data_IF_607120284988
#
_entry.id   IF_607120284988
#
_cell.length_a   1.000
_cell.length_b   1.000
_cell.length_c   1.000
_cell.angle_alpha   90.00
_cell.angle_beta   90.00
_cell.angle_gamma   90.00
#
_symmetry.space_group_name_H-M   'P 1'
#
loop_
_entity.id
_entity.type
_entity.pdbx_description
1 polymer ?
#
# COMPACT_ATOMS: atom_id res chain seq x y z
N UNK A 1 -4.10 10.12 20.89
CA UNK A 1 -4.87 11.27 20.61
C UNK A 1 -5.58 11.19 22.15
N UNK A 2 -5.80 10.09 22.91
CA UNK A 2 -6.32 9.76 23.81
C UNK A 2 -5.23 10.04 24.80
N UNK A 3 -4.06 9.78 25.11
CA UNK A 3 -3.37 9.56 26.15
C UNK A 3 -2.75 11.20 26.24
N UNK A 4 -2.84 11.97 25.11
CA UNK A 4 -2.49 13.40 24.66
C UNK A 4 -3.73 13.69 25.84
N UNK A 5 -4.63 13.61 25.57
CA UNK A 5 -5.69 14.59 25.92
C UNK A 5 -5.70 14.11 27.58
N UNK A 6 -5.54 12.44 28.32
CA UNK A 6 -5.55 12.63 29.29
C UNK A 6 -4.68 13.46 29.95
N UNK A 7 -3.23 13.61 29.37
CA UNK A 7 -1.72 14.77 29.90
C UNK A 7 -2.02 15.26 30.02
N UNK A 8 -2.92 16.39 29.01
CA UNK A 8 -3.04 17.93 29.41
C UNK A 8 -4.41 18.03 30.16
N UNK A 9 -4.89 16.70 30.67
CA UNK A 9 -6.11 16.97 31.36
C UNK A 9 -7.43 17.75 30.54
N UNK A 10 -7.34 17.43 29.78
CA UNK A 10 -8.81 17.92 28.30
C UNK A 10 -8.12 18.00 27.21
N UNK A 11 -8.63 18.68 25.84
CA UNK A 11 -8.62 18.70 24.62
C UNK A 11 -7.68 19.68 24.59
N UNK A 12 -6.37 19.87 23.98
CA UNK A 12 -5.62 20.99 23.71
C UNK A 12 -6.09 21.71 22.76
N UNK A 13 -5.69 23.46 23.35
CA UNK A 13 -6.29 23.99 22.35
C UNK A 13 -6.14 23.94 20.52
N UNK A 14 -4.92 23.68 20.39
CA UNK A 14 -4.56 23.86 18.82
C UNK A 14 -5.21 22.35 18.39
N UNK A 15 -6.08 21.42 18.99
CA UNK A 15 -6.85 20.19 18.56
C UNK A 15 -7.82 21.13 17.58
N UNK A 16 -8.40 21.95 17.93
CA UNK A 16 -9.49 22.90 17.54
C UNK A 16 -8.86 23.55 16.38
N UNK A 17 -7.80 24.50 16.33
CA UNK A 17 -7.57 26.05 15.71
C UNK A 17 -6.29 26.11 15.11
N UNK A 18 -5.93 25.30 14.26
CA UNK A 18 -4.79 24.97 13.66
C UNK A 18 -4.40 25.41 12.54
N UNK A 19 -6.14 25.80 12.17
CA UNK A 19 -6.28 26.49 10.89
C UNK A 19 -6.28 28.17 10.91
N UNK A 20 -5.27 28.63 10.63
CA UNK A 20 -4.93 30.19 10.43
C UNK A 20 -5.47 29.84 9.19
N UNK A 21 -6.20 30.67 8.52
CA UNK A 21 -6.38 30.52 6.85
C UNK A 21 -5.07 30.54 6.05
N UNK A 22 -3.56 30.80 6.17
CA UNK A 22 -2.69 31.55 5.57
C UNK A 22 -1.97 30.34 4.57
N UNK A 23 -2.37 29.16 4.91
CA UNK A 23 -1.94 27.53 3.82
C UNK A 23 -3.08 26.98 3.53
N UNK A 24 -4.50 27.67 3.81
CA UNK A 24 -5.55 26.36 3.41
C UNK A 24 -5.79 24.94 4.18
N UNK A 25 -4.91 24.96 5.32
CA UNK A 25 -4.73 23.76 5.84
C UNK A 25 -6.06 23.31 6.75
N UNK A 26 -7.26 22.74 6.10
CA UNK A 26 -7.86 22.20 7.17
C UNK A 26 -8.07 20.91 7.39
N UNK A 27 -6.70 20.50 7.03
CA UNK A 27 -6.60 19.16 7.42
C UNK A 27 -5.35 18.64 8.50
N UNK A 28 -4.92 19.78 9.02
CA UNK A 28 -4.36 19.99 10.18
C UNK A 28 -5.59 20.00 11.54
N UNK A 29 -6.39 19.79 11.54
CA UNK A 29 -7.11 19.64 12.51
C UNK A 29 -7.39 18.12 12.91
N UNK A 30 -6.76 18.18 14.02
CA UNK A 30 -6.57 16.98 14.64
C UNK A 30 -7.97 16.40 15.10
N UNK A 31 -8.91 16.99 15.25
CA UNK A 31 -10.39 16.52 15.29
C UNK A 31 -11.30 15.69 14.88
N UNK A 32 -10.63 16.13 13.24
CA UNK A 32 -11.57 15.36 12.17
C UNK A 32 -11.44 14.15 11.97
N UNK A 33 -10.78 13.34 12.81
CA UNK A 33 -11.08 12.16 12.70
C UNK A 33 -11.62 11.34 13.41
N UNK A 34 -12.16 11.74 14.60
CA UNK A 34 -13.32 11.90 15.37
C UNK A 34 -15.03 12.03 15.10
N UNK A 35 -15.19 12.68 14.03
CA UNK A 35 -16.22 13.76 12.82
C UNK A 35 -16.37 12.56 11.54
N UNK A 36 -14.75 11.72 11.60
CA UNK A 36 -15.27 11.53 9.91
C UNK A 36 -14.63 9.62 9.82
N UNK A 37 -14.16 9.16 11.36
CA UNK A 37 -14.04 8.02 11.02
C UNK A 37 -15.07 6.96 10.91
N UNK A 38 -16.28 6.92 11.34
CA UNK A 38 -17.21 6.19 10.96
C UNK A 38 -18.11 6.68 9.56
N UNK A 39 -17.88 7.72 9.66
CA UNK A 39 -18.60 8.64 8.20
C UNK A 39 -17.93 7.95 6.66
N UNK A 40 -16.91 7.93 7.30
CA UNK A 40 -15.62 7.03 5.80
C UNK A 40 -15.57 5.68 6.26
N UNK A 41 -16.25 5.06 6.79
CA UNK A 41 -16.46 3.46 7.42
C UNK A 41 -15.20 3.15 8.04
N UNK A 42 -14.25 3.77 8.19
CA UNK A 42 -12.73 3.82 9.08
C UNK A 42 -12.87 2.68 10.03
N UNK A 43 -14.13 2.74 11.03
CA UNK A 43 -14.32 1.58 11.88
C UNK A 43 -14.94 -0.05 11.53
N UNK A 44 -15.08 0.36 10.54
CA UNK A 44 -15.63 -1.31 9.48
C UNK A 44 -13.98 -1.84 9.27
N UNK A 45 -12.86 -0.79 8.85
CA UNK A 45 -11.59 -1.69 8.58
C UNK A 45 -11.01 -1.79 9.41
N UNK A 46 -11.02 -0.75 10.58
CA UNK A 46 -9.92 -0.94 11.48
C UNK A 46 -10.26 -1.06 13.08
N UNK A 47 -11.38 -1.30 12.78
CA UNK A 47 -11.88 -1.23 14.09
C UNK A 47 -12.19 -0.09 15.26
N UNK A 48 -11.79 0.52 15.47
CA UNK A 48 -10.96 1.92 16.27
C UNK A 48 -9.77 2.94 16.00
N UNK A 49 -9.74 3.77 16.68
CA UNK A 49 -9.08 4.85 16.44
C UNK A 49 -7.68 4.09 16.85
N UNK A 50 -7.19 3.53 17.92
CA UNK A 50 -6.27 3.38 18.43
C UNK A 50 -5.45 1.93 17.44
N UNK A 51 -6.27 1.43 16.62
CA UNK A 51 -5.85 0.74 15.44
C UNK A 51 -5.58 1.05 14.28
N UNK A 52 -5.99 1.90 13.56
CA UNK A 52 -5.80 2.84 12.90
C UNK A 52 -4.94 3.76 12.61
N UNK A 53 -4.26 4.18 14.57
CA UNK A 53 -3.22 4.97 14.82
C UNK A 53 -1.83 3.78 15.10
N UNK A 54 -1.99 2.62 15.12
CA UNK A 54 -1.16 1.56 15.19
C UNK A 54 -0.49 0.92 14.03
N UNK A 55 -1.70 0.74 12.64
CA UNK A 55 -1.49 0.77 11.28
C UNK A 55 -0.75 1.99 10.83
N UNK A 56 -1.14 3.35 10.89
CA UNK A 56 -0.44 4.28 10.80
C UNK A 56 1.56 4.22 11.06
N UNK A 57 1.20 3.95 12.31
CA UNK A 57 3.30 4.17 12.73
C UNK A 57 3.59 2.83 12.25
N UNK A 58 3.36 1.72 12.10
CA UNK A 58 3.80 0.72 11.63
C UNK A 58 3.94 1.10 9.67
N UNK A 59 3.09 1.34 9.13
CA UNK A 59 3.15 2.35 7.93
C UNK A 59 4.32 3.59 7.89
N UNK A 60 4.52 4.25 8.61
CA UNK A 60 5.36 5.19 8.84
C UNK A 60 6.60 4.68 9.39
N UNK A 61 7.23 3.77 9.73
CA UNK A 61 8.33 2.97 10.34
C UNK A 61 8.77 2.01 9.09
N UNK A 62 7.77 1.52 8.37
CA UNK A 62 8.05 0.77 7.04
C UNK A 62 8.56 1.69 5.99
N UNK A 63 8.23 3.10 5.74
CA UNK A 63 8.29 4.04 5.07
C UNK A 63 10.07 4.83 5.36
N UNK A 64 9.96 4.89 6.54
CA UNK A 64 11.37 5.33 7.03
C UNK A 64 12.36 4.13 6.58
N UNK A 65 12.57 3.02 6.79
CA UNK A 65 13.05 1.73 6.86
C UNK A 65 13.46 2.01 5.16
N UNK A 66 12.34 2.14 3.99
CA UNK A 66 12.63 1.90 2.98
C UNK A 66 13.82 3.14 2.17
N UNK A 67 12.99 4.83 2.92
CA UNK A 67 14.13 5.43 2.42
C UNK A 67 15.48 5.99 3.34
N UNK A 68 15.63 5.40 4.02
CA UNK A 68 17.22 5.40 5.08
C UNK A 68 18.05 4.15 4.28
N UNK A 69 17.25 2.96 3.95
CA UNK A 69 17.95 2.21 3.12
C UNK A 69 18.53 2.77 1.59
N UNK A 70 17.40 2.86 1.33
CA UNK A 70 18.14 3.67 -0.28
C UNK A 70 18.76 4.75 -0.22
N UNK A 71 19.24 5.74 0.52
CA UNK A 71 20.30 6.42 1.13
C UNK A 71 21.29 5.71 1.64
N UNK A 72 21.28 4.83 2.37
CA UNK A 72 22.66 4.03 2.40
C UNK A 72 22.89 3.89 1.26
N UNK A 73 22.39 2.66 0.56
CA UNK A 73 22.78 2.82 -0.90
C UNK A 73 23.79 2.92 -1.65
N UNK A 74 23.90 4.48 -1.15
CA UNK A 74 24.58 5.53 -2.03
C UNK A 74 25.52 5.93 -1.47
N UNK A 75 27.36 5.64 -1.80
CA UNK A 75 27.80 5.46 -1.11
C UNK A 75 28.33 7.31 -0.87
N UNK A 76 27.69 8.24 -1.72
CA UNK A 76 27.89 9.64 -2.09
C UNK A 76 26.90 10.75 -0.88
N UNK A 77 26.38 9.66 -0.04
CA UNK A 77 25.22 10.26 0.86
C UNK A 77 25.94 10.46 2.09
N UNK A 78 26.35 11.22 3.02
CA UNK A 78 26.91 10.79 3.90
C UNK A 78 26.37 11.45 5.27
N UNK A 79 24.83 11.69 5.17
CA UNK A 79 24.24 11.54 5.90
C UNK A 79 22.47 11.35 6.02
N UNK A 80 21.92 12.13 7.03
CA UNK A 80 20.47 12.13 6.61
C UNK A 80 20.23 12.49 7.59
N UNK A 81 18.76 13.54 7.85
CA UNK A 81 18.11 14.29 9.04
C UNK A 81 16.81 13.62 8.90
N UNK A 82 16.26 12.98 10.32
CA UNK A 82 15.20 12.34 10.59
C UNK A 82 14.15 13.71 11.26
N UNK A 83 13.32 14.09 10.11
CA UNK A 83 12.19 14.92 11.03
C UNK A 83 10.80 14.39 11.37
N UNK A 84 10.25 13.99 12.82
CA UNK A 84 10.94 14.98 13.92
C UNK A 84 11.27 13.35 15.02
N UNK A 85 12.11 13.65 16.02
CA UNK A 85 12.43 12.86 17.22
C UNK A 85 11.05 12.80 17.72
N UNK A 86 10.18 13.37 18.21
CA UNK A 86 8.92 13.01 18.88
C UNK A 86 7.98 14.13 18.39
N UNK A 87 6.25 13.91 18.38
CA UNK A 87 5.22 14.34 17.97
C UNK A 87 5.14 15.32 18.81
N UNK A 88 4.85 17.18 17.77
CA UNK A 88 4.35 18.20 18.15
C UNK A 88 3.76 18.72 17.88
N UNK A 89 2.67 18.95 18.41
CA UNK A 89 1.23 19.92 18.13
C UNK A 89 0.66 18.89 16.98
N UNK A 90 0.13 19.33 15.94
CA UNK A 90 -0.84 18.43 14.98
C UNK A 90 0.13 17.67 14.31
N UNK A 91 1.70 17.68 14.33
CA UNK A 91 2.52 16.71 13.57
C UNK A 91 2.74 15.68 14.10
N UNK A 92 2.54 14.33 13.54
CA UNK A 92 2.47 12.92 14.36
C UNK A 92 3.56 11.94 13.75
N UNK A 93 4.27 12.74 12.60
CA UNK A 93 5.98 11.93 12.58
C UNK A 93 6.93 11.92 13.03
N UNK A 94 7.00 12.33 14.42
CA UNK A 94 7.92 11.77 15.17
C UNK A 94 8.15 10.52 15.59
N UNK A 95 9.33 9.88 15.59
CA UNK A 95 9.39 8.20 16.35
C UNK A 95 9.34 8.09 17.76
N UNK A 96 9.01 8.92 18.21
CA UNK A 96 8.54 8.79 19.65
C UNK A 96 6.86 9.95 19.66
N UNK A 97 5.99 9.36 20.66
CA UNK A 97 4.53 9.94 20.75
C UNK A 97 5.02 11.40 21.45
N UNK A 98 3.89 12.57 21.95
CA UNK A 98 4.13 13.74 22.57
C UNK A 98 4.86 13.41 23.77
N UNK A 99 4.93 12.34 24.49
CA UNK A 99 5.14 11.90 25.73
C UNK A 99 6.78 11.33 26.23
N UNK A 100 6.81 11.37 24.24
CA UNK A 100 8.38 10.58 24.71
C UNK A 100 8.25 8.83 25.17
N UNK A 101 7.33 8.64 24.89
CA UNK A 101 7.27 6.58 24.42
C UNK A 101 7.65 6.38 22.97
N UNK A 102 7.80 4.93 22.64
CA UNK A 102 8.28 4.59 21.71
C UNK A 102 6.84 4.47 20.90
N UNK A 103 6.99 4.76 19.23
CA UNK A 103 5.55 4.42 18.78
C UNK A 103 5.99 2.48 18.22
N UNK A 104 4.93 1.95 17.65
CA UNK A 104 4.86 0.97 17.23
C UNK A 104 5.90 0.86 16.07
N UNK A 105 6.98 -0.18 15.77
CA UNK A 105 7.43 -0.08 15.16
C UNK A 105 9.20 0.82 15.35
N UNK A 106 9.11 1.35 16.46
CA UNK A 106 10.28 1.56 16.53
C UNK A 106 11.44 0.71 16.87
N UNK A 107 11.06 -0.33 17.44
CA UNK A 107 12.03 -1.62 17.88
C UNK A 107 12.46 -1.79 17.06
N UNK A 108 12.43 -1.69 15.79
CA UNK A 108 13.35 -1.96 14.72
C UNK A 108 14.44 -0.66 13.97
N UNK A 109 14.12 0.23 14.86
CA UNK A 109 14.63 1.42 14.09
C UNK A 109 16.28 1.05 13.92
N UNK A 110 17.04 0.62 14.82
CA UNK A 110 18.02 0.32 14.95
C UNK A 110 19.03 -0.96 13.47
N UNK A 111 17.41 -1.59 13.07
CA UNK A 111 18.16 -2.63 11.53
C UNK A 111 17.92 -2.02 10.50
N UNK A 112 17.44 -0.51 10.61
CA UNK A 112 17.78 0.53 9.26
C UNK A 112 18.96 2.02 9.72
N UNK A 113 18.94 1.97 10.94
CA UNK A 113 18.94 3.31 11.34
C UNK A 113 21.18 2.87 12.44
N UNK A 114 20.84 2.18 12.39
CA UNK A 114 22.26 1.22 13.23
C UNK A 114 23.36 1.55 12.63
N UNK A 115 24.80 1.58 13.11
CA UNK A 115 26.12 2.01 12.47
C UNK A 115 26.49 0.57 11.47
N UNK A 116 25.94 -0.14 11.67
CA UNK A 116 26.19 -1.57 11.10
C UNK A 116 24.89 -1.59 10.31
N UNK A 117 24.93 -1.78 8.96
CA UNK A 117 23.34 -2.07 8.18
C UNK A 117 23.70 -2.71 6.84
N UNK A 118 22.97 -4.03 7.05
CA UNK A 118 22.93 -5.02 5.92
C UNK A 118 21.85 -5.16 5.10
N UNK A 119 21.67 -4.86 3.90
CA UNK A 119 20.90 -4.57 2.67
C UNK A 119 20.63 -5.10 1.71
N UNK A 120 19.44 -5.46 0.85
CA UNK A 120 19.31 -6.34 -0.20
C UNK A 120 19.24 -5.28 -1.24
N UNK A 121 19.77 -5.23 -2.47
CA UNK A 121 19.37 -4.33 -3.67
C UNK A 121 19.01 -4.98 -5.38
N UNK A 122 18.07 -4.53 -5.77
CA UNK A 122 17.29 -5.35 -6.85
C UNK A 122 16.25 -6.04 -6.51
N UNK A 123 15.93 -6.19 -5.26
CA UNK A 123 14.55 -7.49 -4.66
C UNK A 123 13.64 -7.08 -5.38
N UNK A 124 13.08 -8.02 -6.01
CA UNK A 124 11.41 -8.46 -6.76
C UNK A 124 10.78 -8.64 -5.53
N UNK A 125 9.71 -7.76 -5.35
CA UNK A 125 8.41 -7.82 -4.13
C UNK A 125 7.88 -8.62 -4.27
N UNK A 126 7.05 -8.72 -5.48
CA UNK A 126 6.09 -9.83 -5.82
C UNK A 126 6.15 -10.97 -6.88
N UNK A 127 6.45 -11.94 -6.58
CA UNK A 127 7.26 -12.76 -7.72
C UNK A 127 6.41 -14.14 -7.75
N UNK A 128 6.53 -13.80 -8.84
CA UNK A 128 5.71 -15.90 -9.68
C UNK A 128 6.45 -16.58 -8.96
N UNK A 129 6.14 -18.17 -8.46
CA UNK A 129 6.50 -19.32 -8.16
C UNK A 129 6.97 -19.77 -9.87
N UNK A 130 8.25 -20.30 -9.77
CA UNK A 130 9.18 -20.81 -10.61
C UNK A 130 9.95 -19.63 -11.57
N UNK A 131 9.76 -18.38 -10.95
CA UNK A 131 10.87 -17.15 -11.60
C UNK A 131 12.45 -17.42 -11.02
N UNK A 132 13.48 -16.95 -11.85
CA UNK A 132 14.57 -16.64 -11.24
C UNK A 132 14.86 -15.26 -10.97
N UNK A 133 15.36 -15.61 -9.86
CA UNK A 133 16.02 -14.04 -8.96
C UNK A 133 17.57 -14.04 -8.48
N UNK A 134 17.82 -13.30 -8.84
CA UNK A 134 19.19 -12.87 -8.38
C UNK A 134 19.23 -10.90 -7.62
N UNK A 135 19.88 -11.26 -6.06
CA UNK A 135 19.86 -10.07 -5.72
C UNK A 135 21.21 -9.74 -5.15
N UNK A 136 21.81 -8.48 -5.22
CA UNK A 136 23.03 -8.20 -4.74
C UNK A 136 22.76 -7.81 -3.29
N UNK A 137 23.71 -7.95 -2.54
CA UNK A 137 23.99 -7.50 -1.31
C UNK A 137 24.43 -6.04 -1.10
N UNK A 138 24.15 -5.13 -0.19
CA UNK A 138 25.10 -4.08 -0.04
C UNK A 138 24.90 -3.91 1.64
N UNK A 139 26.29 -3.34 2.53
CA UNK A 139 26.38 -3.56 3.58
C UNK A 139 27.20 -1.86 3.68
N UNK A 140 26.33 -1.10 4.58
CA UNK A 140 26.54 0.04 4.67
C UNK A 140 27.06 0.01 6.54
N UNK A 141 28.95 0.22 6.67
CA UNK A 141 29.44 0.03 7.65
C UNK A 141 30.20 1.60 8.44
N UNK A 142 29.46 2.22 9.25
CA UNK A 142 29.62 3.11 9.98
C UNK A 142 30.61 2.62 11.66
N UNK A 143 30.66 1.66 11.92
CA UNK A 143 31.57 1.08 12.90
C UNK A 143 32.65 1.50 12.50
N UNK A 144 33.52 2.02 13.48
CA UNK A 144 35.28 1.81 13.77
C UNK A 144 35.86 0.49 13.71
N UNK A 145 35.13 -0.81 13.78
CA UNK A 145 35.53 -2.30 13.46
C UNK A 145 35.46 -2.80 11.77
N UNK A 146 36.57 -3.64 11.99
CA UNK A 146 36.49 -4.71 10.31
C UNK A 146 35.23 -4.85 10.04
N UNK A 147 35.14 -5.15 8.82
CA UNK A 147 33.66 -6.04 8.64
C UNK A 147 34.59 -7.31 8.19
N UNK A 148 34.35 -7.95 9.23
CA UNK A 148 34.35 -9.56 8.90
C UNK A 148 33.32 -10.24 9.44
N UNK A 149 33.41 -11.79 9.19
CA UNK A 149 32.19 -12.24 9.83
C UNK A 149 31.90 -13.73 8.61
N UNK A 150 30.18 -14.00 8.91
CA UNK A 150 29.66 -14.80 7.87
C UNK A 150 28.44 -13.58 7.58
N UNK A 151 27.73 -13.55 6.63
CA UNK A 151 27.12 -13.38 5.90
C UNK A 151 25.93 -14.09 6.03
N UNK A 152 24.65 -14.20 6.30
CA UNK A 152 23.62 -15.37 6.06
C UNK A 152 22.03 -14.99 5.40
N UNK A 153 21.99 -15.71 4.71
CA UNK A 153 20.32 -15.07 4.64
C UNK A 153 19.47 -16.38 4.37
N UNK A 154 18.20 -16.18 4.52
CA UNK A 154 17.37 -17.52 4.26
C UNK A 154 16.10 -16.32 3.73
N UNK A 155 14.98 -16.95 3.35
CA UNK A 155 13.64 -16.89 2.88
C UNK A 155 12.93 -17.53 3.77
N UNK A 156 12.28 -17.32 4.22
CA UNK A 156 11.09 -17.29 5.73
C UNK A 156 10.40 -18.57 4.73
N UNK A 157 9.92 -19.80 5.67
CA UNK A 157 9.11 -20.81 5.19
C UNK A 157 9.32 -21.40 3.87
N UNK A 158 10.52 -21.09 3.73
CA UNK A 158 11.23 -22.12 2.37
C UNK A 158 12.53 -22.73 2.88
N UNK A 159 12.96 -23.60 2.14
CA UNK A 159 14.26 -24.06 2.38
C UNK A 159 15.59 -23.04 1.75
N UNK A 160 15.44 -22.22 1.22
CA UNK A 160 16.56 -21.35 0.39
C UNK A 160 16.78 -20.51 1.35
N UNK A 161 17.88 -20.44 1.50
CA UNK A 161 19.53 -20.28 2.55
C UNK A 161 20.69 -20.45 1.71
N UNK A 162 21.71 -19.51 2.67
CA UNK A 162 22.85 -19.53 1.93
C UNK A 162 23.64 -18.51 3.10
N UNK A 163 24.77 -18.61 2.64
CA UNK A 163 26.07 -18.14 3.64
C UNK A 163 27.36 -17.65 2.74
N UNK A 164 28.03 -16.71 3.25
CA UNK A 164 29.18 -16.61 2.43
C UNK A 164 30.10 -15.89 3.26
N UNK A 165 31.51 -15.64 3.31
CA UNK A 165 32.25 -15.39 4.77
C UNK A 165 32.56 -13.95 4.09
N UNK A 166 32.56 -13.14 5.51
CA UNK A 166 32.84 -11.62 5.00
C UNK A 166 34.77 -10.93 5.41
N UNK A 167 35.53 -10.63 4.74
CA UNK A 167 36.51 -9.78 4.87
C UNK A 167 37.08 -8.79 4.04
N UNK A 168 36.37 -7.54 4.82
CA UNK A 168 36.23 -6.66 3.71
C UNK A 168 37.02 -5.16 4.29
N UNK A 169 37.61 -5.59 5.33
CA UNK A 169 38.33 -4.62 6.42
C UNK A 169 37.93 -3.28 7.29
N UNK A 170 38.51 -2.15 6.84
CA UNK A 170 37.91 -1.47 7.61
C UNK A 170 36.82 -0.05 6.58
N UNK A 171 36.01 -1.27 5.20
CA UNK A 171 35.48 -0.81 4.15
C UNK A 171 34.14 -0.20 4.49
N UNK A 172 34.22 1.38 4.01
CA UNK A 172 32.43 1.86 4.66
C UNK A 172 31.67 1.53 3.76
N UNK A 173 31.41 1.22 3.21
CA UNK A 173 30.64 0.81 1.61
C UNK A 173 30.58 -0.51 1.48
N UNK A 174 30.18 -1.85 1.28
CA UNK A 174 30.16 -2.98 0.14
C UNK A 174 29.01 -2.75 -0.90
N UNK A 175 29.43 -3.33 -1.70
CA UNK A 175 28.13 -4.15 -2.65
C UNK A 175 29.11 -5.50 -3.18
N UNK A 176 28.04 -6.24 -2.77
CA UNK A 176 28.42 -7.68 -3.18
C UNK A 176 27.24 -8.26 -4.23
N UNK A 177 27.86 -8.00 -5.63
CA UNK A 177 27.09 -8.75 -6.86
C UNK A 177 26.56 -10.12 -7.00
N UNK A 178 25.50 -9.98 -7.09
CA UNK A 178 24.68 -11.51 -7.01
C UNK A 178 24.73 -12.75 -6.23
N UNK A 179 24.94 -12.20 -4.32
CA UNK A 179 25.26 -12.93 -3.55
C UNK A 179 24.12 -14.21 -3.85
N UNK A 180 22.25 -13.49 -3.61
CA UNK A 180 21.50 -14.37 -3.59
C UNK A 180 20.92 -14.81 -5.26
N UNK A 181 20.71 -15.97 -5.08
CA UNK A 181 20.56 -16.50 -6.69
C UNK A 181 19.68 -17.73 -6.12
N UNK A 182 18.34 -17.87 -6.55
CA UNK A 182 17.72 -18.93 -6.07
C UNK A 182 16.42 -18.99 -7.37
N UNK A 183 15.41 -20.25 -7.51
CA UNK A 183 13.96 -20.31 -8.12
C UNK A 183 13.20 -20.10 -7.25
N UNK A 184 12.24 -19.56 -7.61
CA UNK A 184 11.53 -18.91 -6.14
C UNK A 184 10.34 -20.24 -6.43
N UNK A 185 10.04 -21.03 -5.24
CA UNK A 185 9.67 -21.63 -4.84
C UNK A 185 7.54 -22.13 -5.62
N UNK A 186 7.72 -23.37 -5.74
CA UNK A 186 6.31 -23.64 -5.92
C UNK A 186 5.32 -23.72 -4.96
N UNK A 187 4.52 -22.53 -4.86
CA UNK A 187 3.21 -22.74 -3.29
C UNK A 187 1.97 -22.94 -3.95
N UNK A 188 1.37 -23.13 -3.38
CA UNK A 188 0.02 -23.40 -3.54
C UNK A 188 -1.36 -22.09 -3.68
N UNK A 189 -1.00 -21.54 -3.01
CA UNK A 189 -1.43 -20.21 -2.87
C UNK A 189 -0.40 -18.98 -2.29
N UNK A 190 -1.19 -17.77 -2.68
CA UNK A 190 -0.63 -16.88 -2.58
C UNK A 190 0.06 -16.01 -1.28
N UNK A 191 0.80 -16.01 -0.31
CA UNK A 191 1.65 -15.28 0.77
C UNK A 191 2.53 -14.81 1.27
N UNK A 192 2.80 -13.87 2.39
CA UNK A 192 3.86 -13.26 2.70
C UNK A 192 5.19 -14.16 3.21
N UNK A 193 6.54 -13.91 2.74
CA UNK A 193 7.39 -14.78 3.26
C UNK A 193 8.58 -13.16 3.11
N UNK A 194 9.72 -13.65 4.06
CA UNK A 194 10.71 -12.66 4.58
C UNK A 194 11.85 -13.08 3.93
N UNK A 195 12.74 -12.27 3.25
CA UNK A 195 14.31 -12.36 3.12
C UNK A 195 14.59 -11.75 4.39
N UNK A 196 15.86 -12.66 5.38
CA UNK A 196 15.99 -12.35 6.19
C UNK A 196 17.49 -12.16 5.87
N UNK A 197 18.29 -11.12 6.66
CA UNK A 197 19.76 -11.18 6.45
C UNK A 197 20.72 -11.11 7.50
N UNK A 198 21.41 -12.00 7.79
CA UNK A 198 22.40 -11.68 8.89
C UNK A 198 23.73 -11.22 8.77
N UNK A 199 24.56 -10.47 9.85
CA UNK A 199 26.32 -10.71 9.93
C UNK A 199 26.47 -11.13 11.18
N UNK A 200 26.88 -12.01 11.29
CA UNK A 200 27.54 -12.78 12.52
C UNK A 200 29.18 -12.98 12.41
N UNK A 201 29.04 -12.58 13.63
CA UNK A 201 30.98 -12.71 14.23
C UNK A 201 31.28 -13.78 15.43
N UNK A 202 31.84 -14.03 15.55
CA UNK A 202 32.09 -14.99 16.46
C UNK A 202 31.00 -15.90 17.26
N UNK A 203 29.71 -16.21 16.65
CA UNK A 203 28.57 -16.33 17.14
C UNK A 203 27.35 -15.58 17.40
N UNK A 204 27.97 -14.00 17.35
CA UNK A 204 26.97 -13.29 17.68
C UNK A 204 26.26 -12.45 16.15
N UNK A 205 24.68 -12.06 16.01
CA UNK A 205 24.74 -11.22 15.66
C UNK A 205 24.55 -9.94 15.44
N UNK A 206 26.04 -9.20 14.90
CA UNK A 206 26.16 -7.92 14.80
C UNK A 206 25.28 -6.70 13.86
N UNK A 207 24.74 -7.55 12.85
CA UNK A 207 23.54 -6.62 12.07
C UNK A 207 22.79 -7.62 11.65
N UNK A 208 21.16 -7.17 11.57
CA UNK A 208 20.61 -8.24 10.58
C UNK A 208 19.33 -7.14 9.86
N UNK A 209 18.48 -7.56 8.95
CA UNK A 209 17.77 -6.76 8.55
C UNK A 209 16.61 -8.02 7.93
N UNK A 210 15.60 -7.29 7.57
CA UNK A 210 14.20 -8.35 6.90
C UNK A 210 13.46 -7.35 5.71
N UNK A 211 13.22 -8.03 4.58
CA UNK A 211 12.62 -7.79 3.27
C UNK A 211 11.55 -8.15 3.19
N UNK A 212 9.99 -7.90 3.37
CA UNK A 212 8.75 -8.36 2.98
C UNK A 212 8.55 -8.56 1.68
N UNK A 213 8.19 -9.78 0.97
CA UNK A 213 8.39 -10.21 -0.73
C UNK A 213 6.77 -10.85 -0.34
N UNK A 214 6.21 -11.09 -1.65
CA UNK A 214 4.94 -12.67 -1.53
C UNK A 214 5.37 -13.37 -3.07
N UNK A 215 5.16 -14.48 -2.75
CA UNK A 215 5.33 -15.57 -3.45
C UNK A 215 3.63 -16.05 -4.12
N UNK A 216 3.30 -16.12 -5.56
CA UNK A 216 1.96 -16.76 -5.95
C UNK A 216 1.93 -17.69 -7.11
N UNK A 217 1.18 -18.54 -7.11
CA UNK A 217 0.89 -19.12 -7.71
C UNK A 217 0.66 -19.25 -8.62
N UNK A 218 1.84 -19.72 -9.95
CA UNK A 218 0.86 -19.61 -11.71
C UNK A 218 -0.48 -20.77 -11.50
N UNK A 219 -1.41 -20.18 -10.97
CA UNK A 219 -2.63 -21.19 -11.09
C UNK A 219 -3.86 -20.52 -11.95
N UNK A 220 -4.27 -21.35 -12.50
CA UNK A 220 -5.41 -20.73 -13.39
C UNK A 220 -6.93 -20.69 -12.17
N UNK A 221 -7.28 -20.32 -12.44
CA UNK A 221 -8.66 -19.92 -11.14
C UNK A 221 -10.10 -21.24 -12.02
N UNK A 222 -10.65 -21.47 -11.05
CA UNK A 222 -12.01 -22.33 -11.75
C UNK A 222 -13.04 -21.33 -13.10
N UNK A 223 -13.16 -22.05 -13.99
CA UNK A 223 -13.81 -21.46 -15.00
C UNK A 223 -15.20 -20.28 -14.87
N UNK A 224 -15.26 -19.55 -14.53
CA UNK A 224 -16.36 -18.28 -14.16
C UNK A 224 -16.54 -17.47 -15.97
N UNK A 225 -17.96 -17.42 -16.41
CA UNK A 225 -18.02 -16.87 -17.37
C UNK A 225 -18.12 -15.47 -17.89
N UNK A 226 -16.58 -14.57 -18.58
CA UNK A 226 -16.44 -13.38 -18.13
C UNK A 226 -17.11 -13.01 -19.93
N UNK A 227 -17.39 -11.45 -19.54
CA UNK A 227 -17.84 -10.69 -20.76
C UNK A 227 -16.96 -9.67 -20.49
N UNK A 228 -15.85 -9.24 -21.53
CA UNK A 228 -15.03 -8.37 -20.66
C UNK A 228 -15.14 -7.30 -22.43
N UNK A 229 -16.35 -6.54 -21.40
CA UNK A 229 -17.13 -5.30 -22.66
C UNK A 229 -15.76 -4.15 -22.58
N UNK A 230 -15.64 -3.48 -24.41
CA UNK A 230 -14.84 -2.87 -24.01
C UNK A 230 -13.87 -2.67 -23.24
N UNK A 231 -12.79 -3.69 -23.32
CA UNK A 231 -11.39 -4.29 -23.18
C UNK A 231 -10.48 -4.89 -24.42
N UNK A 232 -9.23 -4.08 -24.03
CA UNK A 232 -8.03 -4.43 -24.73
C UNK A 232 -7.60 -5.91 -25.02
N UNK A 233 -7.32 -6.05 -26.72
CA UNK A 233 -6.77 -7.44 -26.44
C UNK A 233 -5.67 -8.62 -25.67
N UNK A 234 -5.18 -7.71 -25.03
CA UNK A 234 -4.01 -8.33 -24.10
C UNK A 234 -4.99 -8.62 -22.51
N UNK A 235 -6.07 -8.31 -22.33
CA UNK A 235 -6.41 -7.84 -20.86
C UNK A 235 -7.56 -9.33 -21.20
N UNK A 236 -7.81 -9.25 -22.46
CA UNK A 236 -8.99 -10.68 -22.89
C UNK A 236 -7.93 -11.70 -23.11
N UNK A 237 -6.96 -11.70 -23.62
CA UNK A 237 -6.10 -12.99 -23.29
C UNK A 237 -5.51 -13.11 -22.33
N UNK A 238 -5.21 -12.69 -21.52
CA UNK A 238 -4.68 -13.08 -20.07
C UNK A 238 -5.59 -13.52 -19.32
N UNK A 239 -7.52 -12.92 -19.45
CA UNK A 239 -8.31 -14.17 -18.73
C UNK A 239 -8.66 -15.33 -19.19
N UNK A 240 -8.66 -15.26 -20.60
CA UNK A 240 -8.30 -16.84 -21.29
C UNK A 240 -6.84 -17.71 -20.61
N UNK A 241 -5.91 -17.10 -20.03
CA UNK A 241 -4.81 -17.67 -20.02
C UNK A 241 -4.61 -18.26 -18.67
N UNK A 242 -5.48 -16.94 -17.77
CA UNK A 242 -5.94 -17.64 -16.27
C UNK A 242 -7.06 -18.53 -16.10
N UNK A 243 -8.00 -18.85 -17.16
CA UNK A 243 -8.45 -20.60 -17.50
C UNK A 243 -10.08 -19.92 -17.39
N UNK A 244 -9.90 -18.14 -17.12
CA UNK A 244 -11.60 -18.08 -17.74
C UNK A 244 -12.13 -18.32 -19.15
N UNK A 245 -13.80 -18.45 -19.02
CA UNK A 245 -14.36 -18.82 -20.38
C UNK A 245 -14.65 -16.91 -20.81
N UNK A 246 -14.76 -16.67 -21.57
CA UNK A 246 -15.02 -15.73 -22.63
C UNK A 246 -16.07 -16.03 -23.42
N UNK A 247 -17.12 -14.82 -23.00
CA UNK A 247 -18.40 -14.50 -23.78
C UNK A 247 -18.84 -13.36 -24.36
N UNK A 248 -19.64 -12.83 -24.75
CA UNK A 248 -19.24 -11.30 -25.99
C UNK A 248 -20.84 -11.06 -25.85
N UNK A 249 -22.09 -10.92 -24.87
CA UNK A 249 -22.73 -10.77 -24.50
C UNK A 249 -23.10 -10.94 -23.02
N UNK A 250 -24.15 -9.72 -23.02
CA UNK A 250 -24.35 -9.61 -20.89
C UNK A 250 -25.24 -10.98 -20.85
N UNK A 251 -26.21 -11.12 -21.23
CA UNK A 251 -27.09 -12.69 -20.81
C UNK A 251 -26.66 -13.88 -20.88
N UNK A 252 -25.32 -13.96 -21.30
CA UNK A 252 -24.82 -15.31 -21.44
C UNK A 252 -23.06 -14.85 -20.16
N UNK A 253 -23.11 -14.02 -19.49
CA UNK A 253 -22.21 -13.27 -18.29
C UNK A 253 -22.50 -13.58 -17.03
N UNK A 254 -21.50 -14.43 -16.42
CA UNK A 254 -21.81 -14.72 -15.01
C UNK A 254 -20.91 -13.13 -14.34
N UNK A 255 -20.26 -12.71 -14.95
CA UNK A 255 -19.54 -11.19 -14.58
C UNK A 255 -19.40 -10.43 -15.86
N UNK A 256 -19.95 -8.96 -16.13
CA UNK A 256 -19.09 -8.14 -16.99
C UNK A 256 -17.91 -7.45 -16.43
N UNK A 257 -16.88 -7.72 -17.07
CA UNK A 257 -15.49 -6.94 -16.41
C UNK A 257 -15.21 -5.76 -17.41
N UNK A 258 -15.21 -4.35 -17.02
CA UNK A 258 -15.09 -3.00 -17.96
C UNK A 258 -14.37 -2.09 -17.48
N UNK A 259 -13.99 -1.43 -18.51
CA UNK A 259 -13.41 0.37 -18.23
C UNK A 259 -14.45 1.14 -18.46
N UNK A 260 -15.55 0.72 -18.85
CA UNK A 260 -16.46 1.63 -19.13
C UNK A 260 -17.66 1.88 -18.62
N UNK A 261 -18.39 2.73 -17.56
CA UNK A 261 -19.70 2.84 -16.93
C UNK A 261 -20.77 3.56 -17.99
N UNK A 262 -20.97 3.00 -19.16
CA UNK A 262 -22.23 3.12 -19.89
C UNK A 262 -23.53 3.21 -19.65
N UNK A 263 -25.10 3.51 -20.51
CA UNK A 263 -26.24 3.01 -19.88
C UNK A 263 -26.51 1.77 -19.95
N UNK A 264 -25.48 0.89 -20.86
CA UNK A 264 -25.97 -0.67 -21.31
C UNK A 264 -25.43 -1.21 -19.51
N UNK A 265 -24.00 -1.26 -19.39
CA UNK A 265 -23.12 -1.65 -18.06
C UNK A 265 -24.44 -1.29 -17.27
N UNK A 266 -24.28 -0.66 -16.59
CA UNK A 266 -25.35 0.41 -15.73
C UNK A 266 -27.22 -0.30 -15.78
N UNK A 267 -27.32 -0.79 -16.49
CA UNK A 267 -28.55 -1.65 -16.55
C UNK A 267 -28.46 -2.67 -16.00
N UNK A 268 -27.60 -3.48 -16.83
CA UNK A 268 -27.13 -4.89 -16.63
C UNK A 268 -27.03 -5.08 -15.13
N UNK A 269 -25.99 -3.87 -14.25
CA UNK A 269 -26.18 -4.07 -13.11
C UNK A 269 -27.46 -3.66 -12.73
N UNK A 270 -28.39 -2.95 -12.42
CA UNK A 270 -29.76 -2.70 -12.16
C UNK A 270 -30.62 -3.63 -12.26
N UNK A 271 -29.99 -4.59 -13.17
CA UNK A 271 -31.11 -5.91 -13.58
C UNK A 271 -30.61 -7.04 -12.85
N UNK A 272 -29.83 -7.19 -11.93
CA UNK A 272 -29.24 -8.03 -11.08
C UNK A 272 -27.95 -8.61 -11.73
N UNK A 273 -27.19 -8.37 -12.77
CA UNK A 273 -26.10 -8.36 -12.87
C UNK A 273 -24.74 -8.24 -12.06
N UNK A 274 -23.84 -8.55 -12.49
CA UNK A 274 -22.42 -8.78 -11.47
C UNK A 274 -21.72 -7.56 -12.48
N UNK A 275 -20.93 -7.03 -11.89
CA UNK A 275 -19.33 -6.24 -12.75
C UNK A 275 -18.88 -5.29 -11.94
N UNK A 276 -17.23 -5.88 -12.94
CA UNK A 276 -16.20 -5.57 -12.02
C UNK A 276 -15.94 -4.35 -13.25
N UNK A 277 -15.86 -3.05 -12.66
CA UNK A 277 -14.44 -2.18 -13.48
C UNK A 277 -13.82 -1.52 -13.01
N UNK A 278 -12.56 -1.78 -13.66
CA UNK A 278 -11.03 -1.14 -13.54
C UNK A 278 -10.65 -0.13 -14.22
N UNK A 279 -10.34 0.25 -13.62
CA UNK A 279 -9.83 1.73 -14.43
C UNK A 279 -8.62 2.11 -14.94
N UNK A 280 -8.85 2.44 -16.11
CA UNK A 280 -6.97 2.69 -16.89
C UNK A 280 -6.61 3.55 -16.65
N UNK A 281 -5.55 3.29 -16.54
CA UNK A 281 -4.12 4.29 -16.12
C UNK A 281 -4.60 5.49 -17.12
N UNK A 282 -4.69 6.66 -16.21
CA UNK A 282 -4.43 8.07 -16.43
C UNK A 282 -5.92 8.40 -16.86
N UNK A 283 -6.54 7.94 -16.43
CA UNK A 283 -8.02 8.63 -16.37
C UNK A 283 -7.91 10.15 -15.63
N UNK A 284 -8.36 10.99 -16.77
CA UNK A 284 -8.55 12.27 -16.24
C UNK A 284 -10.06 12.40 -15.01
N UNK A 285 -10.32 13.45 -14.32
CA UNK A 285 -11.03 13.90 -13.68
C UNK A 285 -12.38 13.70 -15.15
N UNK A 286 -12.77 12.26 -14.80
CA UNK A 286 -14.49 12.24 -15.57
C UNK A 286 -15.57 11.63 -14.77
N UNK A 287 -16.65 12.37 -15.52
CA UNK A 287 -17.69 11.85 -14.92
C UNK A 287 -18.10 10.24 -15.17
N UNK A 288 -18.07 8.94 -14.75
CA UNK A 288 -18.57 7.58 -15.48
C UNK A 288 -19.57 7.39 -14.52
N UNK A 289 -20.82 7.53 -15.27
CA UNK A 289 -21.95 7.08 -14.85
C UNK A 289 -22.16 8.11 -13.47
N UNK A 290 -22.68 7.32 -12.27
CA UNK A 290 -23.21 8.30 -11.37
C UNK A 290 -21.81 8.67 -10.21
N UNK A 291 -20.45 8.52 -10.81
CA UNK A 291 -19.02 8.52 -10.04
C UNK A 291 -18.17 9.80 -10.51
N UNK A 292 -17.33 10.24 -9.79
CA UNK A 292 -16.64 11.07 -10.47
C UNK A 292 -15.45 10.59 -9.72
N UNK A 293 -14.33 10.69 -10.54
CA UNK A 293 -13.09 10.17 -10.48
C UNK A 293 -11.88 11.39 -9.79
N UNK A 294 -11.10 11.35 -9.04
CA UNK A 294 -10.21 12.77 -9.13
C UNK A 294 -8.43 11.68 -8.90
N UNK A 295 -8.10 12.75 -9.32
CA UNK A 295 -6.33 12.37 -9.32
C UNK A 295 -5.91 12.61 -7.40
N UNK A 296 -5.13 11.71 -7.23
CA UNK A 296 -4.58 11.56 -6.01
C UNK A 296 -3.77 12.78 -6.16
N UNK A 297 -3.49 14.00 -5.48
CA UNK A 297 -2.31 14.76 -4.86
C UNK A 297 -0.95 13.70 -4.13
N UNK A 298 -0.49 13.80 -4.83
CA UNK A 298 0.78 12.93 -4.52
C UNK A 298 2.26 13.67 -4.13
N UNK A 299 1.86 14.31 -3.28
CA UNK A 299 2.88 14.50 -2.62
C UNK A 299 3.49 15.96 -2.45
N UNK A 300 2.58 17.18 -3.28
CA UNK A 300 3.01 18.59 -3.50
C UNK A 300 2.43 19.28 -2.09
N UNK A 301 1.63 18.75 -1.17
CA UNK A 301 0.90 19.60 0.08
C UNK A 301 1.95 18.82 1.14
N UNK A 302 1.75 19.52 2.21
CA UNK A 302 2.07 19.39 3.63
C UNK A 302 1.28 18.60 4.34
N UNK A 303 0.39 17.55 3.50
CA UNK A 303 -0.58 16.56 3.68
C UNK A 303 -0.33 15.68 4.28
N UNK A 304 0.63 15.08 5.12
CA UNK A 304 1.73 14.09 4.95
C UNK A 304 1.03 13.85 6.75
N UNK A 305 0.61 14.50 7.15
CA UNK A 305 0.39 13.95 8.70
C UNK A 305 -0.96 12.46 8.75
N UNK A 306 -0.16 11.42 9.34
CA UNK A 306 -1.39 10.40 8.89
C UNK A 306 -2.09 9.92 7.80
N UNK A 307 -1.60 10.06 6.48
CA UNK A 307 -1.77 9.98 5.12
C UNK A 307 -1.33 8.14 4.77
N UNK A 308 -2.40 7.53 4.41
CA UNK A 308 -1.76 6.52 3.77
C UNK A 308 -3.17 6.18 2.88
N UNK A 309 -2.99 4.87 2.15
CA UNK A 309 -4.29 4.14 1.34
C UNK A 309 -4.33 2.97 2.83
N UNK A 310 -5.23 2.44 2.34
CA UNK A 310 -5.87 1.51 3.25
C UNK A 310 -6.70 0.40 2.20
N UNK A 311 -6.66 -0.63 3.05
CA UNK A 311 -7.65 -1.99 2.13
C UNK A 311 -8.57 -2.85 3.43
N UNK A 312 -9.58 -3.19 3.01
CA UNK A 312 -10.14 -4.38 4.15
C UNK A 312 -10.23 -5.63 3.53
N UNK A 313 -8.59 -5.87 4.86
CA UNK A 313 -8.01 -7.42 4.16
C UNK A 313 -9.19 -8.70 4.38
N UNK A 314 -10.13 -8.26 5.05
CA UNK A 314 -11.05 -9.47 5.57
C UNK A 314 -11.99 -9.27 4.19
N UNK A 315 -11.98 -8.57 3.44
CA UNK A 315 -12.67 -8.88 2.41
C UNK A 315 -11.69 -9.77 1.26
N UNK A 316 -10.62 -9.64 1.40
CA UNK A 316 -9.93 -10.37 0.32
C UNK A 316 -9.23 -11.67 1.06
N UNK A 317 -9.80 -12.65 1.45
CA UNK A 317 -9.96 -13.78 2.63
C UNK A 317 -8.41 -14.62 1.36
N UNK A 318 -7.65 -15.11 1.90
CA UNK A 318 -6.16 -15.50 1.45
C UNK A 318 -5.32 -14.87 0.46
N UNK A 319 -5.27 -13.51 0.69
CA UNK A 319 -4.37 -13.02 -0.36
C UNK A 319 -3.78 -12.08 0.62
N UNK A 320 -2.05 -11.97 0.35
CA UNK A 320 -1.73 -11.31 0.86
C UNK A 320 -1.21 -9.60 0.59
N UNK A 321 -2.29 -9.07 1.55
CA UNK A 321 -2.85 -7.53 1.68
C UNK A 321 -2.45 -7.23 3.24
N UNK A 322 -1.21 -6.45 3.16
CA UNK A 322 -1.10 -5.28 4.32
C UNK A 322 -2.44 -4.01 4.22
N UNK A 323 -3.31 -3.95 5.45
CA UNK A 323 -4.29 -3.28 5.67
C UNK A 323 -3.84 -1.77 5.62
N UNK A 324 -2.72 -1.39 5.54
CA UNK A 324 -2.07 0.32 5.41
C UNK A 324 -1.47 -0.02 3.96
N UNK A 325 -1.83 -0.54 2.95
CA UNK A 325 -1.00 -0.95 1.80
C UNK A 325 0.55 -0.87 1.94
N UNK A 326 1.35 -1.93 1.53
CA UNK A 326 2.99 -1.94 2.00
C UNK A 326 3.32 -2.63 0.25
N UNK A 327 4.02 -3.06 0.41
CA UNK A 327 5.22 -3.61 -0.72
C UNK A 327 4.39 -4.44 -2.28
N UNK A 328 3.72 -5.34 -1.40
CA UNK A 328 3.05 -6.02 -1.80
C UNK A 328 1.53 -5.36 -3.63
N UNK A 329 1.48 -3.83 -2.78
CA UNK A 329 0.71 -3.08 -4.22
C UNK A 329 1.70 -2.27 -4.76
N UNK A 330 3.59 -2.47 -4.68
CA UNK A 330 4.22 -1.84 -5.49
C UNK A 330 3.92 -1.89 -6.80
N UNK A 331 3.49 -1.02 -7.84
CA UNK A 331 3.37 -0.41 -9.02
C UNK A 331 1.55 -0.44 -9.32
N UNK A 332 0.93 -0.79 -8.23
CA UNK A 332 -0.28 -0.86 -7.99
C UNK A 332 -0.98 -0.04 -7.87
N UNK A 333 -0.81 0.93 -6.97
CA UNK A 333 -1.60 2.44 -6.32
C UNK A 333 -2.13 2.84 -7.17
N UNK A 334 -3.76 3.54 -6.56
CA UNK A 334 -4.10 4.14 -7.58
C UNK A 334 -3.36 5.55 -7.82
N UNK A 335 -3.86 5.74 -9.07
CA UNK A 335 -3.80 7.55 -9.15
C UNK A 335 -5.08 8.59 -8.94
N UNK A 336 -5.84 8.27 -8.67
CA UNK A 336 -7.28 8.67 -8.38
C UNK A 336 -7.97 7.75 -7.61
N UNK A 337 -9.28 8.73 -6.92
CA UNK A 337 -9.97 8.08 -6.09
C UNK A 337 -11.40 8.93 -5.90
N UNK A 338 -12.42 7.97 -5.74
CA UNK A 338 -13.73 8.45 -6.11
C UNK A 338 -13.94 9.29 -4.15
N UNK A 339 -14.11 10.71 -4.53
CA UNK A 339 -14.07 11.42 -3.39
C UNK A 339 -15.13 11.14 -2.68
N UNK A 340 -14.99 11.02 -1.13
CA UNK A 340 -16.40 11.03 -0.26
C UNK A 340 -16.40 12.28 0.78
N UNK A 341 -15.44 13.25 0.05
CA UNK A 341 -15.64 14.91 0.71
C UNK A 341 -15.70 15.94 -0.19
N UNK A 342 -16.31 17.40 -0.07
CA UNK A 342 -16.44 18.03 -0.68
C UNK A 342 -15.21 19.13 -0.38
N UNK A 343 -14.04 18.67 -0.96
CA UNK A 343 -12.44 19.97 -0.20
C UNK A 343 -12.42 20.79 -1.05
N UNK A 344 -12.00 21.87 -0.21
CA UNK A 344 -11.37 22.68 -1.32
C UNK A 344 -10.17 23.48 -0.86
N UNK A 345 -9.00 23.05 -1.56
CA UNK A 345 -8.20 22.91 -0.89
C UNK A 345 -7.51 24.50 -2.37
N UNK A 346 -7.03 25.51 -1.29
CA UNK A 346 -6.42 26.94 -1.64
C UNK A 346 -5.23 26.40 -1.53
N UNK A 347 -4.56 26.66 -2.68
CA UNK A 347 -2.63 26.32 -2.76
C UNK A 347 -1.87 25.83 -1.45
N UNK A 348 -1.21 25.69 -1.41
CA UNK A 348 0.06 25.68 -0.83
C UNK A 348 0.98 26.35 -1.62
N UNK A 349 2.20 26.31 -0.77
CA UNK A 349 3.31 27.25 -1.48
C UNK A 349 3.31 26.62 -2.71
N UNK A 350 3.53 26.00 -3.30
CA UNK A 350 3.91 25.75 -4.69
C UNK A 350 2.70 25.53 -6.13
N UNK A 351 2.09 26.15 -5.60
CA UNK A 351 0.82 26.85 -6.66
C UNK A 351 0.09 25.63 -7.53
N UNK A 352 -0.70 24.97 -6.97
CA UNK A 352 -1.19 23.75 -7.54
C UNK A 352 -2.62 23.95 -6.88
N UNK A 353 -3.35 24.47 -7.44
CA UNK A 353 -4.55 24.24 -7.02
C UNK A 353 -5.22 23.03 -7.16
N UNK A 354 -5.55 22.40 -6.52
CA UNK A 354 -6.14 20.49 -6.37
C UNK A 354 -7.49 20.87 -6.01
N UNK A 355 -8.73 21.07 -7.17
CA UNK A 355 -10.44 20.88 -6.56
C UNK A 355 -10.65 19.38 -6.60
N UNK A 356 -11.02 19.39 -5.33
CA UNK A 356 -11.73 17.68 -5.39
C UNK A 356 -13.20 18.36 -5.40
N UNK A 357 -14.22 18.24 -6.45
CA UNK A 357 -15.53 18.01 -6.10
C UNK A 357 -15.97 16.92 -5.72
N UNK A 358 -16.20 16.33 -4.73
CA UNK A 358 -17.08 15.28 -4.61
C UNK A 358 -18.86 15.29 -3.42
N UNK A 359 -19.35 14.25 -3.44
CA UNK A 359 -20.51 14.49 -3.07
C UNK A 359 -19.96 14.56 -1.55
N UNK A 360 -20.58 15.37 -0.87
CA UNK A 360 -20.04 14.82 1.33
C UNK A 360 -20.48 13.75 1.56
N UNK A 361 -20.73 13.14 1.01
CA UNK A 361 -21.25 11.25 1.07
C UNK A 361 -21.03 10.36 0.33
N UNK A 362 -20.67 9.09 0.70
CA UNK A 362 -20.01 8.16 0.21
C UNK A 362 -21.68 7.72 -0.60
N UNK A 363 -21.35 7.15 -1.90
CA UNK A 363 -22.69 7.11 -2.42
C UNK A 363 -23.26 6.13 -1.93
N UNK A 364 -24.42 5.88 -1.89
CA UNK A 364 -25.96 5.32 -1.47
C UNK A 364 -25.28 3.89 -1.56
N UNK A 365 -25.91 3.13 -0.59
CA UNK A 365 -25.67 1.53 -0.96
C UNK A 365 -23.79 1.15 -1.31
N UNK A 366 -23.37 1.97 -0.74
CA UNK A 366 -21.34 1.48 -1.22
C UNK A 366 -20.91 1.50 0.11
N UNK A 367 -20.39 -0.28 0.05
CA UNK A 367 -19.26 -0.64 0.92
C UNK A 367 -17.90 -0.18 0.39
N UNK A 368 -17.13 0.17 1.42
CA UNK A 368 -15.69 0.70 0.72
C UNK A 368 -14.59 0.27 1.62
N UNK A 369 -13.94 -0.78 0.38
CA UNK A 369 -13.15 -1.93 0.50
C UNK A 369 -12.13 -0.91 0.19
N UNK A 370 -11.43 0.10 -0.06
CA UNK A 370 -10.26 0.30 0.06
C UNK A 370 -10.29 1.72 -0.23
N UNK A 371 -9.14 2.71 0.04
CA UNK A 371 -9.46 3.78 -0.50
C UNK A 371 -7.75 4.71 1.03
N UNK A 372 -8.05 5.71 0.30
CA UNK A 372 -7.26 7.10 0.48
C UNK A 372 -7.43 8.10 1.81
N UNK A 373 -6.99 8.10 2.59
CA UNK A 373 -7.21 9.12 3.78
C UNK A 373 -6.27 10.25 3.87
N UNK A 374 -6.31 11.56 4.22
CA UNK A 374 -5.50 13.03 3.85
C UNK A 374 -5.64 13.29 5.30
N UNK A 375 -4.85 13.77 6.55
CA UNK A 375 -4.68 14.75 7.31
C UNK A 375 -5.49 14.22 8.44
N UNK A 376 -5.43 13.43 9.71
CA UNK A 376 -6.38 13.17 10.45
C UNK A 376 -7.59 12.86 10.24
N UNK A 377 -7.40 12.18 8.76
CA UNK A 377 -9.02 11.47 7.80
C UNK A 377 -9.76 13.29 7.72
N UNK A 378 -9.14 14.45 7.73
CA UNK A 378 -10.50 15.48 7.22
C UNK A 378 -10.82 14.89 5.89
N UNK A 379 -10.21 14.77 4.76
CA UNK A 379 -10.49 13.90 3.62
C UNK A 379 -9.72 12.09 3.38
N UNK A 380 -11.13 12.11 2.50
CA UNK A 380 -10.84 10.87 1.98
C UNK A 380 -12.08 10.62 0.60
N UNK A 381 -11.37 9.42 0.05
CA UNK A 381 -11.73 8.65 -1.48
C UNK A 381 -11.50 7.06 -1.10
N UNK A 382 -12.11 6.83 -1.69
CA UNK A 382 -12.58 5.29 -2.12
C UNK A 382 -11.52 4.76 -3.58
N UNK A 383 -10.94 3.91 -3.28
CA UNK A 383 -9.87 3.42 -4.68
C UNK A 383 -10.71 2.02 -5.06
N UNK A 384 -11.55 1.30 -3.81
CA UNK A 384 -12.13 0.31 -4.68
C UNK A 384 -13.40 0.15 -3.63
N UNK A 385 -14.76 0.74 -4.27
CA UNK A 385 -16.10 0.29 -3.61
C UNK A 385 -16.84 -0.86 -4.10
N UNK A 386 -17.78 -1.33 -3.35
CA UNK A 386 -19.19 -2.45 -4.08
C UNK A 386 -20.46 -1.56 -3.74
N UNK A 387 -20.93 -1.52 -4.55
CA UNK A 387 -22.44 -1.31 -4.50
C UNK A 387 -23.38 -2.61 -4.89
N UNK A 388 -23.96 -2.40 -4.04
CA UNK A 388 -24.66 -4.20 -4.20
C UNK A 388 -26.18 -3.69 -4.48
N UNK A 389 -27.01 -3.93 -5.90
CA UNK A 389 -28.59 -4.12 -6.13
C UNK A 389 -29.14 -5.25 -5.39
N UNK A 390 -30.25 -5.61 -5.69
CA UNK A 390 -31.36 -7.09 -5.16
C UNK A 390 -30.51 -8.14 -5.17
N UNK A 391 -30.08 -8.54 -6.54
CA UNK A 391 -29.29 -9.27 -6.84
C UNK A 391 -28.18 -9.06 -7.63
N UNK A 392 -27.74 -8.14 -7.77
CA UNK A 392 -26.42 -8.03 -8.40
C UNK A 392 -25.43 -7.18 -8.07
N UNK A 393 -24.28 -6.71 -8.68
CA UNK A 393 -23.09 -6.35 -7.87
C UNK A 393 -22.31 -5.55 -8.90
N UNK A 394 -21.97 -3.97 -8.10
CA UNK A 394 -21.30 -3.29 -9.15
C UNK A 394 -19.79 -2.95 -8.29
N UNK A 395 -18.44 -3.49 -8.39
CA UNK A 395 -17.43 -3.14 -7.70
C UNK A 395 -16.51 -2.49 -8.55
N UNK A 396 -15.65 -1.00 -8.53
CA UNK A 396 -15.39 -0.40 -8.89
C UNK A 396 -13.96 -0.17 -8.05
N UNK A 397 -13.00 -0.41 -8.70
CA UNK A 397 -11.61 0.17 -8.41
C UNK A 397 -11.08 0.87 -9.66
N UNK A 398 -9.88 1.95 -8.59
CA UNK A 398 -9.22 2.36 -8.99
C UNK A 398 -7.78 2.16 -9.12
N UNK A 399 -7.53 0.95 -9.00
CA UNK A 399 -6.41 0.36 -8.60
C UNK A 399 -5.35 -0.05 -9.90
N UNK A 400 -4.59 0.08 -10.08
CA UNK A 400 -3.95 -0.29 -11.30
C UNK A 400 -3.84 -1.69 -11.78
N UNK A 401 -5.20 -2.21 -12.05
CA UNK A 401 -5.13 -3.62 -12.04
C UNK A 401 -5.20 -4.01 -13.83
N UNK A 402 -5.92 -3.13 -14.56
CA UNK A 402 -5.80 -3.16 -15.83
C UNK A 402 -4.65 -3.37 -16.29
N UNK A 403 -3.87 -2.95 -16.00
CA UNK A 403 -2.55 -2.91 -17.43
C UNK A 403 -1.49 -3.89 -16.44
N UNK A 404 -1.68 -4.39 -15.49
CA UNK A 404 -0.88 -5.28 -14.66
C UNK A 404 -1.18 -6.88 -14.76
N UNK A 405 -2.52 -6.90 -15.03
CA UNK A 405 -2.86 -8.48 -15.21
C UNK A 405 -2.91 -8.93 -15.85
N UNK A 406 -1.93 -10.41 -15.23
CA UNK A 406 -1.38 -11.44 -16.32
C UNK A 406 0.00 -11.44 -16.17
N UNK A 407 0.96 -10.05 -15.80
CA UNK A 407 1.74 -10.36 -15.81
C UNK A 407 2.29 -10.13 -14.04
N UNK A 408 1.74 -8.84 -13.50
CA UNK A 408 1.97 -8.67 -11.91
C UNK A 408 1.13 -9.62 -10.94
N UNK A 409 1.80 -10.37 -9.78
CA UNK A 409 1.64 -11.71 -9.18
C UNK A 409 0.02 -11.10 -8.81
N UNK A 410 0.56 -9.93 -7.62
CA UNK A 410 -0.64 -9.37 -7.01
C UNK A 410 -1.90 -8.91 -7.36
N UNK A 411 -2.00 -8.40 -8.68
CA UNK A 411 -2.69 -7.83 -9.34
C UNK A 411 -3.75 -8.78 -9.85
N UNK A 412 -2.44 -9.59 -10.42
CA UNK A 412 -3.43 -10.91 -11.03
C UNK A 412 -4.68 -11.69 -10.22
N UNK A 413 -3.55 -12.25 -8.80
CA UNK A 413 -4.30 -12.60 -7.66
C UNK A 413 -5.66 -11.71 -7.23
N UNK A 414 -5.51 -10.70 -7.13
CA UNK A 414 -6.90 -10.11 -7.22
C UNK A 414 -7.54 -9.93 -8.15
N UNK A 415 -8.02 -9.52 -9.08
CA UNK A 415 -8.93 -9.61 -10.27
C UNK A 415 -9.36 -11.28 -10.43
N UNK A 416 -8.17 -12.40 -10.03
CA UNK A 416 -9.13 -12.95 -10.45
C UNK A 416 -9.67 -13.63 -9.31
N UNK A 417 -9.65 -13.03 -7.92
CA UNK A 417 -10.51 -13.11 -6.82
C UNK A 417 -11.57 -12.15 -6.82
N UNK A 418 -11.62 -11.06 -7.32
CA UNK A 418 -12.86 -10.47 -7.62
C UNK A 418 -14.05 -10.79 -8.33
N UNK A 419 -13.41 -11.77 -9.29
CA UNK A 419 -14.14 -12.74 -10.47
C UNK A 419 -14.79 -13.73 -9.90
N UNK A 420 -14.43 -14.28 -8.65
CA UNK A 420 -14.36 -15.84 -8.38
C UNK A 420 -15.66 -14.79 -7.37
N UNK A 421 -15.57 -14.19 -6.57
CA UNK A 421 -16.17 -13.59 -5.49
C UNK A 421 -17.95 -13.60 -5.79
N UNK A 422 -18.12 -12.89 -7.41
CA UNK A 422 -19.27 -12.87 -7.49
C UNK A 422 -20.35 -14.47 -7.76
N UNK A 423 -19.85 -15.36 -6.94
CA UNK A 423 -20.88 -16.82 -7.10
C UNK A 423 -21.32 -16.68 -5.41
#
# INVERSE_FOLDING_TARGET
IKKLVDYYGGTPSWFANLGDDTHGEDFKKPLTIFENFERYQLNRIFGDKENLALHSQHRMFRACQSLIEEMRKRPKINGYVVTEFSDIEWETNGWLDYTRDMKAGFEKASIFNGPLVVMADGVTRNMWSGDKETWDIIISNHNQEELNGILEWEISNTEIQGNMKLDEGDSLFVKLPQVIQFTVPAVEKADFYKLVLRIRREGEIISWNEVEITISPRKTISPVTVFPYDMNDTFVRNLTDNGLKIVNTFDTAEIVVTCTLNTEVLNYYRDGGHVLFLAENGDKVEEKGQFTFRELDRGESWNRTSSFNYVDTDYFENLPLNKEMGWEMDGLYPDYVIPFSNYHKLGGTIGRIVYMFGNDSIPDNSEIISGYFQGWAGQAGGSMIVQKSAEGSLTLTTWRLLENYGDHPIATQIVNYLISKTR
#
